data_IF_641550021096
#
_entry.id   IF_641550021096
#
_cell.length_a   1.000
_cell.length_b   1.000
_cell.length_c   1.000
_cell.angle_alpha   90.00
_cell.angle_beta   90.00
_cell.angle_gamma   90.00
#
_symmetry.space_group_name_H-M   'P 1'
#
loop_
_entity.id
_entity.type
_entity.pdbx_description
1 polymer ?
#
# COMPACT_ATOMS: atom_id res chain seq x y z
N UNK A 1 21.23 19.84 -9.50
CA UNK A 1 21.04 18.39 -8.88
C UNK A 1 20.95 18.09 -7.35
N UNK A 2 21.18 19.28 -6.74
CA UNK A 2 20.65 19.50 -5.23
C UNK A 2 19.15 19.23 -5.02
N UNK A 3 18.56 19.94 -5.87
CA UNK A 3 16.94 20.18 -5.73
C UNK A 3 16.27 18.55 -5.83
N UNK A 4 16.76 17.89 -6.43
CA UNK A 4 15.96 16.47 -6.59
C UNK A 4 16.75 15.53 -5.39
N UNK A 5 18.30 15.85 -5.22
CA UNK A 5 18.43 14.86 -3.44
C UNK A 5 17.66 15.13 -2.47
N UNK A 6 17.02 16.69 -2.07
CA UNK A 6 16.31 16.89 -1.37
C UNK A 6 14.89 16.34 -1.19
N UNK A 7 14.55 16.21 -2.57
CA UNK A 7 13.36 15.84 -2.67
C UNK A 7 12.98 14.34 -2.46
N UNK A 8 14.47 13.72 -3.23
CA UNK A 8 14.45 12.30 -2.63
C UNK A 8 14.46 12.23 -1.14
N UNK A 9 15.23 13.00 -0.12
CA UNK A 9 15.28 12.43 0.58
C UNK A 9 13.49 12.96 1.80
N UNK A 10 13.47 14.08 1.48
CA UNK A 10 11.70 13.91 2.00
C UNK A 10 10.49 13.12 1.60
N UNK A 11 10.93 12.73 0.26
CA UNK A 11 10.10 11.97 -0.01
C UNK A 11 10.45 10.08 0.51
N UNK A 12 11.49 9.78 0.43
CA UNK A 12 12.21 8.47 1.38
C UNK A 12 11.69 8.40 3.26
N UNK A 13 12.33 9.94 3.26
CA UNK A 13 11.87 10.01 4.79
C UNK A 13 10.06 9.87 5.05
N UNK A 14 9.17 10.87 4.46
CA UNK A 14 7.59 10.55 4.41
C UNK A 14 7.31 9.28 4.05
N UNK A 15 8.02 8.33 3.31
CA UNK A 15 7.45 7.03 3.13
C UNK A 15 7.90 6.22 4.06
N UNK A 16 9.31 6.35 4.95
CA UNK A 16 9.32 5.59 5.81
C UNK A 16 8.84 5.87 7.42
N UNK A 17 8.31 6.70 7.81
CA UNK A 17 7.21 7.43 8.57
C UNK A 17 5.80 7.15 8.45
N UNK A 18 5.25 6.47 7.33
CA UNK A 18 4.25 6.26 6.93
C UNK A 18 3.73 4.76 7.64
N UNK A 19 2.62 4.72 8.69
CA UNK A 19 2.21 3.12 9.33
C UNK A 19 1.76 2.30 8.55
N UNK A 20 1.17 3.14 7.24
CA UNK A 20 0.76 1.90 5.72
C UNK A 20 1.76 1.32 5.29
N UNK A 21 2.86 2.30 4.98
CA UNK A 21 3.78 1.53 4.51
C UNK A 21 4.72 0.38 5.03
N UNK A 22 4.52 0.63 6.67
CA UNK A 22 5.59 -0.56 7.34
C UNK A 22 4.51 -1.60 7.10
N UNK A 23 3.02 -1.77 7.58
CA UNK A 23 1.91 -2.77 6.99
C UNK A 23 2.08 -3.12 5.40
N UNK A 24 2.34 -2.43 4.50
CA UNK A 24 2.39 -3.07 3.10
C UNK A 24 3.50 -4.07 3.05
N UNK A 25 4.73 -3.09 3.81
CA UNK A 25 6.48 -4.17 3.79
C UNK A 25 5.72 -5.39 4.87
N UNK A 26 4.97 -5.33 5.54
CA UNK A 26 5.25 -6.41 6.81
C UNK A 26 4.16 -7.95 5.70
N UNK A 27 2.85 -7.29 4.94
CA UNK A 27 2.05 -8.05 4.14
C UNK A 27 3.04 -8.95 2.95
N UNK A 28 4.40 -8.14 2.62
CA UNK A 28 4.57 -8.11 1.08
C UNK A 28 5.99 -9.68 1.78
N UNK A 29 6.68 -9.29 2.85
CA UNK A 29 7.25 -10.30 3.55
C UNK A 29 6.76 -11.58 3.98
N UNK A 30 5.53 -11.00 4.89
CA UNK A 30 4.52 -12.84 5.07
C UNK A 30 4.18 -13.19 4.01
N UNK A 31 4.08 -12.72 2.41
CA UNK A 31 3.70 -13.45 1.06
C UNK A 31 5.34 -13.80 0.46
N UNK A 32 6.04 -13.01 0.53
CA UNK A 32 7.51 -14.03 0.16
C UNK A 32 7.86 -14.57 0.75
N UNK A 33 7.55 -14.79 2.51
CA UNK A 33 8.12 -15.61 3.38
C UNK A 33 7.29 -17.02 3.05
N UNK A 34 5.96 -17.14 2.84
CA UNK A 34 5.12 -18.07 2.61
C UNK A 34 5.59 -18.67 1.38
N UNK A 35 6.02 -17.75 0.14
CA UNK A 35 6.23 -18.42 -1.05
C UNK A 35 7.98 -19.69 -0.80
N UNK A 36 8.74 -18.75 0.06
CA UNK A 36 10.00 -19.20 0.17
C UNK A 36 9.83 -20.36 0.65
N UNK A 37 9.36 -20.81 2.24
CA UNK A 37 9.49 -21.48 3.27
C UNK A 37 8.27 -22.34 3.15
N UNK A 38 7.04 -22.08 2.47
CA UNK A 38 5.88 -22.86 3.03
C UNK A 38 5.10 -22.46 3.67
N UNK A 39 3.91 -22.69 4.18
CA UNK A 39 2.77 -21.60 5.02
C UNK A 39 3.07 -22.30 6.56
N UNK A 40 3.76 -21.12 7.13
CA UNK A 40 4.26 -21.70 9.00
C UNK A 40 2.38 -22.16 8.88
N UNK A 41 2.41 -23.66 9.63
CA UNK A 41 0.97 -23.76 10.87
C UNK A 41 0.38 -22.65 11.83
N UNK A 42 1.13 -21.52 11.97
CA UNK A 42 1.15 -20.63 12.88
C UNK A 42 0.24 -19.87 12.22
N UNK A 43 -0.08 -19.56 11.00
CA UNK A 43 -1.28 -19.01 10.57
C UNK A 43 -2.49 -19.45 10.87
N UNK A 44 -3.03 -20.39 10.85
CA UNK A 44 -4.11 -20.69 10.90
C UNK A 44 -5.26 -20.20 12.45
N UNK A 45 -4.49 -19.13 13.34
CA UNK A 45 -5.26 -18.84 14.30
C UNK A 45 -4.84 -17.16 14.52
N UNK A 46 -5.66 -16.60 13.56
CA UNK A 46 -5.85 -15.13 13.34
C UNK A 46 -6.81 -14.49 12.30
N UNK A 47 -8.35 -14.20 12.68
CA UNK A 47 -9.02 -14.08 11.71
C UNK A 47 -8.97 -14.05 10.26
N UNK A 48 -9.12 -14.82 9.42
CA UNK A 48 -10.20 -14.61 7.79
C UNK A 48 -10.48 -13.18 7.98
N UNK A 49 -9.73 -12.21 7.64
CA UNK A 49 -10.41 -10.75 7.34
C UNK A 49 -10.73 -10.94 5.68
N UNK A 50 -10.80 -11.73 5.30
CA UNK A 50 -10.93 -12.10 3.56
C UNK A 50 -12.17 -12.63 3.36
N UNK A 51 -13.12 -12.48 4.69
CA UNK A 51 -14.58 -12.90 4.58
C UNK A 51 -15.45 -11.85 4.61
N UNK A 52 -15.32 -10.33 4.83
CA UNK A 52 -16.57 -9.30 4.69
C UNK A 52 -16.23 -8.16 4.37
N UNK A 53 -15.38 -7.72 3.41
CA UNK A 53 -15.78 -6.17 3.06
C UNK A 53 -16.72 -5.68 2.51
N UNK A 54 -17.54 -5.37 2.79
CA UNK A 54 -18.43 -4.41 1.56
C UNK A 54 -17.78 -3.90 0.22
N UNK A 55 -18.19 -2.93 0.11
CA UNK A 55 -18.03 -1.91 -1.58
C UNK A 55 -16.35 -1.02 -1.19
N UNK A 56 -15.39 -1.31 -2.01
CA UNK A 56 -13.92 -1.58 -1.52
C UNK A 56 -13.71 -0.08 -1.93
N UNK A 57 -14.03 0.27 -0.59
CA UNK A 57 -13.34 2.19 -0.06
C UNK A 57 -12.20 2.25 -1.06
N UNK A 58 -11.03 1.29 -1.37
CA UNK A 58 -10.05 1.48 -2.06
C UNK A 58 -10.40 1.53 -4.11
N UNK A 59 -11.62 0.92 -4.47
CA UNK A 59 -11.69 1.05 -5.63
C UNK A 59 -12.61 2.44 -5.93
N UNK A 60 -13.58 3.14 -4.58
CA UNK A 60 -14.48 4.17 -5.33
C UNK A 60 -13.31 5.39 -5.25
N UNK A 61 -11.71 5.65 -3.84
CA UNK A 61 -10.64 6.31 -3.60
C UNK A 61 -9.95 6.46 -5.42
N UNK A 62 -9.74 5.36 -6.04
CA UNK A 62 -9.02 5.22 -6.90
C UNK A 62 -10.22 5.51 -8.16
N UNK A 63 -11.32 5.59 -8.28
CA UNK A 63 -11.76 6.14 -9.59
C UNK A 63 -12.28 7.69 -9.21
N UNK A 64 -12.22 8.19 -8.39
CA UNK A 64 -12.22 9.46 -7.90
C UNK A 64 -11.26 10.38 -8.27
N UNK A 65 -10.33 9.26 -7.85
CA UNK A 65 -8.19 10.49 -7.83
C UNK A 65 -8.69 10.22 -9.35
N UNK A 66 -8.75 9.33 -9.79
CA UNK A 66 -8.29 9.59 -11.78
C UNK A 66 -9.92 9.95 -12.54
N UNK A 67 -11.06 10.17 -11.69
CA UNK A 67 -11.90 11.13 -12.38
C UNK A 67 -11.77 12.73 -12.26
N UNK A 68 -11.06 12.95 -11.29
CA UNK A 68 -9.96 14.19 -10.88
C UNK A 68 -9.14 14.84 -11.92
N UNK A 69 -7.94 13.66 -11.81
CA UNK A 69 -6.90 13.26 -12.81
C UNK A 69 -7.70 13.49 -14.63
N UNK A 70 -8.61 13.18 -14.85
CA UNK A 70 -9.37 12.93 -16.12
C UNK A 70 -10.14 14.55 -16.42
N UNK A 71 -10.61 14.92 -15.27
CA UNK A 71 -11.08 16.77 -14.95
C UNK A 71 -10.64 17.32 -14.84
N UNK A 72 -9.06 17.40 -15.31
CA UNK A 72 -8.42 18.64 -15.22
C UNK A 72 -8.40 19.55 -16.23
N UNK A 73 -8.95 20.48 -15.97
CA UNK A 73 -9.48 21.91 -16.98
C UNK A 73 -8.19 22.14 -17.74
N UNK A 74 -8.19 21.58 -19.25
CA UNK A 74 -7.90 22.16 -20.49
C UNK A 74 -8.22 23.42 -20.32
N UNK A 75 -7.26 24.18 -19.93
CA UNK A 75 -7.16 25.82 -20.28
C UNK A 75 -5.95 26.10 -21.84
#
# INVERSE_FOLDING_TARGET
MIWLRLLEVWATTRLLSSPAFHRAVQNAYRRFHRLRHGTPMEEMGGTNIDRNQGPSFFKHFIDEIKEQLRNTPRR
#
